data_IF_625873332725
#
_entry.id   IF_625873332725
#
_cell.length_a   1.000
_cell.length_b   1.000
_cell.length_c   1.000
_cell.angle_alpha   90.00
_cell.angle_beta   90.00
_cell.angle_gamma   90.00
#
_symmetry.space_group_name_H-M   'P 1'
#
loop_
_entity.id
_entity.type
_entity.pdbx_description
1 polymer ?
#
# COMPACT_ATOMS: atom_id res chain seq x y z
N UNK A 1 17.46 24.27 -2.95
CA UNK A 1 16.18 24.99 -3.71
C UNK A 1 14.63 23.81 -3.83
N UNK A 2 13.72 23.95 -3.69
CA UNK A 2 12.45 22.65 -3.16
C UNK A 2 11.88 22.47 -4.94
N UNK A 3 12.14 21.45 -5.54
CA UNK A 3 11.59 21.17 -7.01
C UNK A 3 10.58 21.41 -6.99
N UNK A 4 10.28 21.75 -8.61
CA UNK A 4 8.93 22.38 -8.64
C UNK A 4 7.98 20.88 -9.33
N UNK A 5 6.43 20.55 -8.80
CA UNK A 5 5.58 19.27 -8.84
C UNK A 5 5.70 18.81 -10.54
N UNK A 6 6.21 19.52 -11.27
CA UNK A 6 6.79 19.27 -12.81
C UNK A 6 8.12 18.40 -12.78
N UNK A 7 9.11 19.08 -11.97
CA UNK A 7 10.44 18.31 -11.95
C UNK A 7 10.61 16.63 -11.51
N UNK A 8 9.27 16.86 -9.81
CA UNK A 8 9.00 15.87 -9.23
C UNK A 8 8.63 14.70 -10.01
N UNK A 9 7.62 15.19 -11.24
CA UNK A 9 6.88 14.18 -11.86
C UNK A 9 7.48 13.48 -12.97
N UNK A 10 8.33 14.22 -13.65
CA UNK A 10 9.15 14.22 -14.76
C UNK A 10 10.26 13.06 -14.34
N UNK A 11 10.81 13.05 -12.42
CA UNK A 11 12.00 12.36 -12.49
C UNK A 11 11.09 10.83 -12.06
N UNK A 12 9.69 11.23 -11.62
CA UNK A 12 9.10 9.95 -10.99
C UNK A 12 8.90 9.29 -11.84
N UNK A 13 8.51 9.88 -12.84
CA UNK A 13 8.50 9.27 -14.44
C UNK A 13 9.71 8.27 -15.28
N UNK A 14 10.55 8.72 -15.16
CA UNK A 14 11.53 8.42 -15.55
C UNK A 14 12.39 7.33 -14.88
N UNK A 15 12.03 7.67 -13.31
CA UNK A 15 12.40 6.70 -12.29
C UNK A 15 11.97 5.07 -12.44
N UNK A 16 10.38 5.18 -12.81
CA UNK A 16 9.62 4.36 -13.28
C UNK A 16 9.58 3.32 -14.32
N UNK A 17 10.20 4.28 -15.54
CA UNK A 17 10.39 3.77 -16.67
C UNK A 17 12.08 2.86 -16.32
N UNK A 18 13.43 3.54 -15.90
CA UNK A 18 14.23 2.94 -15.52
C UNK A 18 14.16 1.14 -14.69
N UNK A 19 13.11 1.20 -13.93
CA UNK A 19 12.43 0.19 -13.04
C UNK A 19 12.01 -0.87 -13.71
N UNK A 20 10.80 -0.21 -15.20
CA UNK A 20 10.54 -1.14 -16.30
C UNK A 20 11.58 -1.51 -16.79
N UNK A 21 12.87 -1.07 -16.95
CA UNK A 21 13.90 -1.71 -17.91
C UNK A 21 14.74 -2.94 -17.18
N UNK A 22 14.94 -2.11 -15.70
CA UNK A 22 15.39 -3.40 -15.34
C UNK A 22 14.96 -4.46 -14.61
N UNK A 23 13.39 -4.81 -15.12
CA UNK A 23 12.30 -5.69 -15.41
C UNK A 23 12.52 -6.25 -16.31
N UNK A 24 13.03 -6.22 -17.00
CA UNK A 24 12.86 -6.63 -18.61
C UNK A 24 12.22 -5.92 -19.67
N UNK A 25 11.31 -5.23 -19.71
CA UNK A 25 10.38 -4.48 -20.71
C UNK A 25 11.57 -3.84 -21.42
N UNK A 26 11.61 -3.80 -22.44
CA UNK A 26 12.13 -3.04 -23.68
C UNK A 26 11.52 -2.64 -24.94
N UNK A 27 11.90 -1.37 -25.27
CA UNK A 27 11.36 -0.36 -26.02
C UNK A 27 11.03 -1.39 -27.57
N UNK A 28 9.76 -1.46 -27.84
CA UNK A 28 9.46 -1.63 -29.22
C UNK A 28 9.96 -1.42 -30.47
N UNK A 29 9.81 -1.41 -30.98
CA UNK A 29 10.24 -0.79 -32.43
C UNK A 29 8.62 -0.01 -33.37
N UNK A 30 7.66 -0.23 -33.12
CA UNK A 30 6.50 0.20 -33.14
C UNK A 30 6.51 1.12 -32.14
N UNK A 31 7.38 1.92 -31.36
CA UNK A 31 7.78 3.59 -31.03
C UNK A 31 6.79 3.04 -29.28
N UNK A 32 6.33 1.99 -29.24
CA UNK A 32 5.29 1.85 -27.52
C UNK A 32 6.19 2.25 -26.50
N UNK A 33 6.33 2.84 -25.55
CA UNK A 33 6.78 2.76 -24.77
C UNK A 33 6.84 1.94 -23.12
N UNK A 34 7.76 2.10 -22.70
CA UNK A 34 7.69 0.77 -21.36
C UNK A 34 6.50 1.00 -20.87
N UNK A 35 6.23 1.91 -20.15
CA UNK A 35 4.64 2.39 -19.26
C UNK A 35 3.44 1.97 -20.30
N UNK A 36 2.95 2.02 -21.06
CA UNK A 36 2.07 1.00 -21.69
C UNK A 36 2.26 0.07 -22.19
N UNK A 37 3.44 -0.81 -22.37
CA UNK A 37 3.39 -2.10 -22.03
C UNK A 37 3.41 -2.58 -20.66
N UNK A 38 2.98 -2.18 -19.40
CA UNK A 38 3.19 -2.39 -18.52
C UNK A 38 1.79 -2.09 -18.41
N UNK A 39 1.02 -0.87 -18.28
CA UNK A 39 -0.34 -0.77 -18.46
C UNK A 39 -1.22 -2.27 -19.24
N UNK A 40 -0.49 -2.44 -19.65
CA UNK A 40 -1.42 -4.04 -20.53
C UNK A 40 -1.86 -4.69 -19.91
N UNK A 41 -0.73 -5.40 -18.52
CA UNK A 41 -0.89 -6.34 -17.55
C UNK A 41 -1.40 -6.08 -16.61
N UNK A 42 -2.19 -4.74 -16.36
CA UNK A 42 -2.91 -4.57 -15.38
C UNK A 42 -4.38 -5.20 -15.90
N UNK A 43 -5.24 -4.95 -15.03
CA UNK A 43 -6.73 -4.95 -15.03
C UNK A 43 -7.22 -4.20 -15.89
N UNK A 44 -7.93 -4.18 -16.72
CA UNK A 44 -8.35 -3.01 -17.50
C UNK A 44 -9.47 -1.94 -16.54
N UNK A 45 -9.89 -2.23 -16.10
CA UNK A 45 -10.27 -0.98 -15.53
C UNK A 45 -10.02 -0.51 -13.91
N UNK A 46 -8.87 -0.95 -13.80
CA UNK A 46 -7.98 -0.93 -12.47
C UNK A 46 -7.67 0.50 -12.61
N UNK A 47 -7.69 1.13 -11.03
CA UNK A 47 -7.31 2.70 -11.15
C UNK A 47 -5.95 2.80 -11.04
N UNK A 48 -5.11 2.35 -10.93
CA UNK A 48 -3.86 2.31 -11.00
C UNK A 48 -3.70 2.19 -13.29
N UNK A 49 -4.18 1.02 -13.58
CA UNK A 49 -3.83 1.41 -15.33
C UNK A 49 -4.45 2.68 -15.79
N UNK A 50 -5.49 3.44 -15.22
CA UNK A 50 -6.05 4.26 -15.38
C UNK A 50 -5.70 5.64 -15.42
N UNK A 51 -4.20 5.69 -14.32
CA UNK A 51 -3.87 6.75 -13.35
C UNK A 51 -2.66 6.75 -14.36
N UNK A 52 -2.16 5.36 -15.13
CA UNK A 52 -0.47 5.27 -15.56
C UNK A 52 -0.98 5.97 -16.99
N UNK A 53 -2.20 6.12 -17.73
CA UNK A 53 -2.33 6.56 -18.71
C UNK A 53 -2.80 7.49 -18.85
N UNK A 54 -3.44 8.39 -17.80
CA UNK A 54 -2.91 9.94 -17.58
C UNK A 54 -1.26 10.55 -16.89
N UNK A 55 -0.71 9.71 -16.30
CA UNK A 55 0.68 10.37 -16.53
C UNK A 55 1.18 10.21 -17.44
N UNK A 56 1.39 9.28 -18.51
CA UNK A 56 1.33 8.94 -19.99
C UNK A 56 1.27 10.36 -21.24
N UNK A 57 0.34 10.47 -20.69
CA UNK A 57 -0.45 12.11 -21.38
C UNK A 57 0.27 13.39 -20.65
N UNK A 58 0.00 13.36 -19.57
CA UNK A 58 0.78 14.41 -19.08
C UNK A 58 2.41 14.39 -19.37
N UNK A 59 3.24 13.02 -19.41
CA UNK A 59 4.84 13.52 -19.58
C UNK A 59 4.72 13.81 -21.41
N UNK A 60 3.75 12.94 -22.04
CA UNK A 60 4.13 13.49 -23.48
C UNK A 60 3.95 14.53 -23.46
N UNK A 61 2.87 15.67 -23.37
CA UNK A 61 2.30 17.34 -23.83
C UNK A 61 3.57 17.76 -22.89
N UNK A 62 4.14 17.40 -22.01
CA UNK A 62 5.70 17.95 -21.81
C UNK A 62 6.59 17.91 -22.37
N UNK A 63 6.94 16.81 -23.60
CA UNK A 63 7.87 16.77 -24.23
C UNK A 63 7.87 17.23 -26.13
N UNK A 64 6.30 17.17 -26.62
CA UNK A 64 6.08 17.38 -28.10
C UNK A 64 5.38 19.06 -27.53
N UNK A 65 4.56 19.56 -26.84
CA UNK A 65 4.00 20.68 -26.93
C UNK A 65 4.40 21.69 -26.30
N UNK A 66 4.87 22.77 -26.73
CA UNK A 66 5.10 24.23 -25.96
C UNK A 66 4.15 24.90 -25.27
N UNK A 67 2.58 24.13 -25.00
CA UNK A 67 1.69 24.46 -24.52
C UNK A 67 1.38 23.33 -23.10
N UNK A 68 1.55 23.58 -22.29
CA UNK A 68 1.24 22.62 -21.14
C UNK A 68 -0.44 22.78 -20.62
N UNK A 69 -1.04 22.09 -21.53
CA UNK A 69 -2.75 22.17 -21.06
C UNK A 69 -2.94 21.71 -19.83
N UNK A 70 -2.02 20.13 -19.37
CA UNK A 70 -2.20 19.50 -17.84
C UNK A 70 -1.02 19.81 -17.07
N UNK A 71 -1.00 19.83 -15.68
CA UNK A 71 -0.66 19.85 -14.88
C UNK A 71 -0.44 18.55 -14.05
N UNK A 72 0.53 18.03 -13.69
CA UNK A 72 0.82 16.98 -12.64
C UNK A 72 0.15 17.11 -11.34
N UNK A 73 -0.10 16.31 -10.82
CA UNK A 73 -0.75 16.07 -9.66
C UNK A 73 -0.12 15.64 -8.45
N UNK A 74 0.38 15.76 -7.43
CA UNK A 74 0.67 14.82 -5.82
C UNK A 74 0.82 13.30 -6.35
N UNK A 75 -0.77 13.12 -6.72
CA UNK A 75 -1.33 12.08 -6.77
C UNK A 75 -0.51 10.99 -7.99
N UNK A 76 -0.27 11.55 -8.87
CA UNK A 76 0.52 11.14 -10.02
C UNK A 76 1.98 10.65 -10.00
N UNK A 77 2.34 11.59 -8.80
CA UNK A 77 3.99 11.68 -8.52
C UNK A 77 4.09 10.35 -7.31
N UNK A 78 2.91 10.20 -6.75
CA UNK A 78 2.81 9.64 -5.64
C UNK A 78 2.50 8.26 -6.42
N UNK A 79 1.48 8.10 -7.80
CA UNK A 79 1.58 6.34 -8.35
C UNK A 79 2.48 5.91 -8.71
N UNK A 80 3.59 6.88 -9.28
CA UNK A 80 4.56 6.31 -9.94
C UNK A 80 5.38 5.49 -9.18
N UNK A 81 5.41 6.75 -7.81
CA UNK A 81 6.72 6.43 -7.15
C UNK A 81 6.35 4.90 -6.37
N UNK A 82 5.29 4.73 -6.03
CA UNK A 82 4.32 3.42 -5.41
C UNK A 82 4.81 2.20 -6.50
N UNK A 83 4.19 2.32 -8.04
CA UNK A 83 4.41 1.10 -8.84
C UNK A 83 5.76 1.36 -8.97
N UNK A 84 6.96 1.95 -9.03
CA UNK A 84 8.29 1.18 -9.09
C UNK A 84 9.05 0.86 -8.79
N UNK A 85 8.13 1.40 -6.47
CA UNK A 85 8.65 0.76 -5.45
C UNK A 85 8.19 -0.66 -5.22
N UNK A 86 6.85 -1.32 -6.12
CA UNK A 86 6.66 -2.59 -6.26
C UNK A 86 7.26 -3.29 -6.83
N UNK A 87 7.67 -2.96 -8.19
CA UNK A 87 8.74 -3.72 -9.24
C UNK A 87 10.15 -3.92 -8.54
N UNK A 88 10.71 -2.57 -8.24
CA UNK A 88 11.66 -2.56 -7.96
C UNK A 88 12.35 -3.69 -6.70
N UNK A 89 13.12 -5.10 -7.91
CA UNK A 89 13.57 -6.06 -6.75
C UNK A 89 14.90 -5.68 -5.80
N UNK A 90 15.29 -4.30 -5.67
CA UNK A 90 16.34 -4.00 -4.56
C UNK A 90 16.00 -3.36 -3.85
N UNK A 91 14.94 -2.91 -3.78
CA UNK A 91 13.52 -3.05 -1.80
C UNK A 91 13.31 -3.46 -1.48
N UNK A 92 13.29 -3.62 -0.22
CA UNK A 92 12.84 -5.08 0.62
C UNK A 92 11.91 -4.25 1.45
N UNK A 93 11.16 -5.12 1.84
CA UNK A 93 10.01 -4.83 3.19
C UNK A 93 10.47 -4.47 4.19
N UNK A 94 11.51 -3.98 4.63
CA UNK A 94 12.14 -3.11 5.87
C UNK A 94 11.86 -1.87 5.35
N UNK A 95 12.36 -0.92 3.89
CA UNK A 95 12.33 -0.04 3.60
C UNK A 95 11.26 0.77 3.23
N UNK A 96 9.78 0.13 3.15
CA UNK A 96 8.69 0.65 3.00
C UNK A 96 7.97 0.65 3.96
N UNK A 97 8.02 -0.80 4.62
CA UNK A 97 7.61 -0.57 6.31
C UNK A 97 6.39 0.77 7.09
N UNK A 98 5.49 0.32 6.89
CA UNK A 98 4.83 1.41 8.26
C UNK A 98 4.64 0.79 9.50
N UNK A 99 4.82 1.56 10.70
CA UNK A 99 4.78 1.11 11.90
C UNK A 99 3.18 1.74 12.48
N UNK A 100 2.60 0.73 11.94
CA UNK A 100 1.12 1.52 12.45
C UNK A 100 0.75 1.42 14.24
N UNK A 101 -0.48 1.87 14.50
CA UNK A 101 -0.56 1.63 15.66
C UNK A 101 -0.96 -0.03 16.27
N UNK A 102 -0.13 -0.46 17.41
CA UNK A 102 -0.73 -2.10 17.65
C UNK A 102 -1.54 -2.29 18.81
N UNK A 103 -2.15 -3.05 18.59
CA UNK A 103 -3.26 -3.67 19.70
C UNK A 103 -2.72 -4.38 20.64
N UNK A 104 -1.96 -4.05 21.96
CA UNK A 104 -1.89 -5.90 22.85
C UNK A 104 -3.27 -6.53 23.43
N UNK A 105 -3.29 -7.73 23.51
CA UNK A 105 -4.21 -8.36 24.07
C UNK A 105 -4.27 -7.62 25.80
N UNK A 106 -3.46 -7.44 26.43
CA UNK A 106 -3.58 -7.15 28.24
C UNK A 106 -4.01 -6.25 28.10
N UNK A 107 -4.22 -4.89 26.91
CA UNK A 107 -4.92 -3.88 26.56
C UNK A 107 -6.50 -4.26 26.54
N UNK A 108 -7.01 -4.57 27.64
CA UNK A 108 -8.95 -4.79 27.97
C UNK A 108 -9.56 -3.69 27.08
N UNK A 109 -9.11 -2.77 28.22
CA UNK A 109 -10.03 -1.20 27.82
C UNK A 109 -9.80 -0.70 26.65
N UNK A 110 -9.29 -0.67 25.25
CA UNK A 110 -8.64 -0.40 24.42
C UNK A 110 -9.76 -0.28 23.60
N UNK A 111 -10.40 1.09 23.00
CA UNK A 111 -11.48 1.54 22.60
C UNK A 111 -10.83 1.89 20.70
N UNK A 112 -11.00 1.18 19.83
CA UNK A 112 -11.18 1.63 18.22
C UNK A 112 -11.18 3.23 18.27
N UNK A 113 -10.56 4.12 18.14
CA UNK A 113 -10.60 5.47 17.92
C UNK A 113 -10.90 5.79 16.73
N UNK A 114 -11.97 7.07 16.25
CA UNK A 114 -12.33 7.53 14.84
C UNK A 114 -11.68 7.26 13.56
N UNK A 115 -9.82 7.80 14.23
CA UNK A 115 -8.66 7.45 13.44
C UNK A 115 -8.62 6.34 13.19
N UNK A 116 -8.60 5.01 13.60
CA UNK A 116 -8.25 3.77 14.09
C UNK A 116 -9.32 3.24 12.50
N UNK A 117 -10.84 3.46 12.84
CA UNK A 117 -12.04 3.19 12.09
C UNK A 117 -11.80 3.70 10.72
N UNK A 118 -10.86 4.95 10.28
CA UNK A 118 -11.12 5.21 9.11
C UNK A 118 -9.88 4.94 8.37
N UNK A 119 -8.77 4.71 8.97
CA UNK A 119 -7.86 3.73 8.80
C UNK A 119 -8.23 2.47 8.17
N UNK A 120 -8.97 1.56 8.87
CA UNK A 120 -9.49 0.08 8.64
C UNK A 120 -9.85 0.19 7.46
N UNK A 121 -10.95 1.30 7.42
CA UNK A 121 -11.88 1.35 6.53
C UNK A 121 -11.27 1.84 4.61
N UNK A 122 -10.41 3.08 4.93
CA UNK A 122 -9.28 2.87 3.82
C UNK A 122 -8.27 1.65 3.34
N UNK A 123 -8.96 0.59 3.96
CA UNK A 123 -7.94 -0.66 3.00
C UNK A 123 -7.11 -0.97 4.36
N UNK A 124 -6.58 -0.24 5.49
CA UNK A 124 -5.63 -0.30 6.23
C UNK A 124 -5.89 -1.92 7.33
N UNK A 125 -5.14 -2.41 7.80
CA UNK A 125 -5.06 -3.39 8.86
C UNK A 125 -4.24 -3.04 10.25
N UNK A 126 -4.80 -2.75 11.07
CA UNK A 126 -4.77 -2.68 12.49
C UNK A 126 -3.96 -3.86 13.28
N UNK A 127 -2.42 -4.02 13.65
CA UNK A 127 -2.48 -5.09 13.77
C UNK A 127 -2.21 -5.58 15.24
N UNK A 128 -2.36 -6.69 15.79
CA UNK A 128 -2.41 -7.04 17.10
C UNK A 128 -1.51 -7.90 17.29
N UNK A 129 -0.43 -7.46 18.30
CA UNK A 129 0.08 -7.97 18.62
C UNK A 129 0.60 -9.11 20.33
N UNK A 130 1.29 -9.98 20.75
CA UNK A 130 0.90 -10.10 22.37
C UNK A 130 1.77 -9.53 23.24
N UNK A 131 1.74 -9.81 24.76
CA UNK A 131 2.95 -9.44 25.65
C UNK A 131 4.86 -9.33 25.08
N UNK A 132 5.06 -10.61 23.95
CA UNK A 132 6.12 -10.32 23.85
C UNK A 132 6.46 -9.35 22.57
N UNK A 133 5.17 -9.16 21.84
CA UNK A 133 5.64 -8.02 20.78
C UNK A 133 5.68 -9.06 19.69
N UNK A 134 5.24 -10.11 19.46
CA UNK A 134 5.07 -11.27 18.30
C UNK A 134 3.07 -10.98 18.05
N UNK A 135 3.11 -10.79 16.48
CA UNK A 135 2.47 -10.69 15.85
C UNK A 135 1.62 -11.67 15.73
N UNK A 136 0.02 -11.92 15.79
CA UNK A 136 -1.23 -12.84 16.28
C UNK A 136 -1.96 -12.47 14.97
N UNK A 137 -2.40 -11.50 14.80
CA UNK A 137 -3.67 -10.97 13.91
C UNK A 137 -3.76 -9.67 13.55
N UNK A 138 -4.39 -9.17 12.94
CA UNK A 138 -5.09 -7.89 12.41
C UNK A 138 -6.45 -7.53 12.53
N UNK A 139 -6.88 -6.22 12.84
CA UNK A 139 -8.22 -6.28 12.16
C UNK A 139 -8.56 -5.54 10.97
N UNK A 140 -8.80 -5.76 9.97
CA UNK A 140 -9.30 -5.28 8.30
C UNK A 140 -10.97 -4.91 8.49
N UNK A 141 -11.32 -4.36 7.37
CA UNK A 141 -12.64 -4.13 6.82
C UNK A 141 -13.60 -5.57 7.47
N UNK A 142 -13.05 -6.41 7.03
CA UNK A 142 -14.25 -7.80 6.67
C UNK A 142 -14.07 -7.83 8.79
N UNK A 143 -13.28 -7.69 9.18
CA UNK A 143 -13.25 -8.28 10.48
C UNK A 143 -14.12 -7.01 11.41
N UNK A 144 -13.71 -6.02 11.27
CA UNK A 144 -14.42 -4.42 11.59
C UNK A 144 -16.67 -4.70 11.22
N UNK A 145 -16.61 -5.16 9.96
CA UNK A 145 -17.83 -5.31 9.71
C UNK A 145 -18.54 -6.12 10.50
N UNK A 146 -17.89 -7.51 10.46
CA UNK A 146 -18.54 -8.66 11.62
C UNK A 146 -18.98 -8.05 13.08
N UNK A 147 -18.04 -7.19 13.42
CA UNK A 147 -18.28 -7.01 14.87
C UNK A 147 -18.89 -5.93 15.02
N UNK A 148 -19.32 -5.22 13.80
CA UNK A 148 -20.32 -3.91 13.84
C UNK A 148 -21.82 -4.42 13.93
N UNK A 149 -21.98 -6.32 12.49
CA UNK A 149 -23.11 -6.68 12.62
C UNK A 149 -23.41 -7.70 13.73
N UNK A 150 -22.12 -8.08 14.57
CA UNK A 150 -22.56 -8.91 15.91
C UNK A 150 -23.16 -7.87 17.16
N UNK A 151 -22.84 -6.50 16.98
CA UNK A 151 -22.80 -5.80 17.57
C UNK A 151 -23.87 -4.94 17.80
N UNK A 152 -25.02 -4.86 16.83
CA UNK A 152 -26.14 -3.95 16.51
C UNK A 152 -27.10 -4.74 17.59
N UNK A 153 -27.11 -5.37 18.47
CA UNK A 153 -28.10 -5.61 19.83
C UNK A 153 -27.92 -5.26 20.70
N UNK A 154 -26.59 -4.21 21.14
CA UNK A 154 -26.72 -3.64 22.65
C UNK A 154 -25.33 -2.66 22.69
N UNK A 155 -24.58 -2.34 21.42
CA UNK A 155 -23.39 -1.29 21.78
C UNK A 155 -23.57 -0.18 20.81
N UNK A 156 -23.26 0.98 21.54
CA UNK A 156 -22.11 2.10 20.65
C UNK A 156 -21.36 1.97 20.18
N UNK A 157 -21.32 2.04 18.95
CA UNK A 157 -20.36 1.65 17.91
C UNK A 157 -19.24 2.36 18.42
N UNK A 158 -18.80 3.51 19.70
CA UNK A 158 -18.08 3.63 19.86
C UNK A 158 -16.97 2.63 21.47
N UNK A 159 -17.01 1.57 21.43
CA UNK A 159 -16.51 0.75 22.34
C UNK A 159 -16.51 -0.44 22.18
N UNK A 160 -15.42 -0.61 20.95
CA UNK A 160 -15.23 -1.70 21.29
C UNK A 160 -14.32 -2.09 22.13
N UNK A 161 -14.97 -3.83 22.86
CA UNK A 161 -13.62 -4.17 23.64
C UNK A 161 -12.62 -5.20 22.90
N UNK A 162 -11.26 -4.48 23.29
CA UNK A 162 -10.30 -5.53 22.33
C UNK A 162 -10.51 -6.74 22.43
N UNK A 163 -10.91 -7.41 23.47
CA UNK A 163 -11.50 -9.33 23.85
C UNK A 163 -12.10 -9.73 22.82
N UNK A 164 -13.33 -8.53 21.68
CA UNK A 164 -14.05 -8.93 21.07
C UNK A 164 -13.24 -8.79 19.72
N UNK A 165 -12.40 -7.81 19.35
CA UNK A 165 -11.57 -7.25 18.42
C UNK A 165 -10.62 -8.82 18.26
N UNK A 166 -9.92 -9.40 19.91
CA UNK A 166 -9.20 -10.28 19.20
C UNK A 166 -9.67 -11.56 19.13
N UNK A 167 -10.94 -11.99 19.94
CA UNK A 167 -10.87 -12.96 19.50
C UNK A 167 -11.58 -13.34 17.99
N UNK A 168 -12.21 -12.32 17.36
CA UNK A 168 -12.04 -12.06 15.89
C UNK A 168 -11.90 -11.79 14.80
N UNK A 169 -10.53 -11.28 15.18
CA UNK A 169 -8.93 -10.68 14.17
C UNK A 169 -7.91 -12.09 14.44
N UNK A 170 -7.88 -13.13 14.60
CA UNK A 170 -6.93 -14.21 15.19
C UNK A 170 -7.34 -14.80 13.65
N UNK A 171 -8.43 -14.39 12.64
CA UNK A 171 -8.80 -15.06 11.24
C UNK A 171 -8.03 -14.48 10.42
N UNK A 172 -7.78 -13.12 10.70
CA UNK A 172 -7.74 -12.48 9.30
C UNK A 172 -5.71 -12.82 9.36
N UNK A 173 -5.86 -13.18 8.45
CA UNK A 173 -4.26 -13.46 7.89
C UNK A 173 -4.25 -12.00 6.63
N UNK A 174 -3.15 -11.50 7.44
CA UNK A 174 -2.16 -10.25 6.91
C UNK A 174 -1.64 -11.39 6.02
N UNK A 175 -0.75 -11.25 5.28
CA UNK A 175 0.42 -12.67 4.86
C UNK A 175 1.52 -12.36 5.98
N UNK A 176 2.52 -13.19 6.20
CA UNK A 176 3.40 -12.79 7.01
C UNK A 176 4.88 -13.03 6.05
N UNK A 177 5.64 -12.11 6.31
CA UNK A 177 6.49 -11.61 5.35
C UNK A 177 8.04 -11.19 6.62
N UNK A 178 9.17 -11.27 5.97
CA UNK A 178 10.37 -10.82 6.40
C UNK A 178 11.31 -9.41 6.30
N UNK A 179 11.95 -8.65 7.25
CA UNK A 179 12.27 -7.25 6.80
C UNK A 179 13.17 -7.44 5.53
N UNK A 180 13.79 -8.88 5.30
CA UNK A 180 14.90 -8.63 4.35
C UNK A 180 14.00 -8.97 2.72
N UNK A 181 12.70 -9.55 2.64
CA UNK A 181 12.02 -9.92 1.71
C UNK A 181 11.54 -9.22 0.72
N UNK A 182 12.18 -8.97 -0.72
CA UNK A 182 12.27 -8.10 -1.66
C UNK A 182 10.65 -7.86 -2.05
N UNK A 183 9.92 -6.57 -2.26
CA UNK A 183 8.85 -6.39 -2.22
C UNK A 183 8.64 -6.80 -3.76
N UNK A 184 9.32 -7.01 -4.76
CA UNK A 184 8.47 -7.62 -5.91
C UNK A 184 8.51 -8.75 -5.76
N UNK A 185 9.09 -9.69 -4.50
CA UNK A 185 8.56 -10.94 -5.04
C UNK A 185 7.13 -11.65 -3.96
N UNK A 186 6.61 -9.91 -3.30
CA UNK A 186 5.38 -10.27 -2.87
C UNK A 186 4.53 -10.18 -3.76
N UNK A 187 2.93 -11.21 -3.46
CA UNK A 187 1.41 -10.90 -4.22
C UNK A 187 0.76 -9.45 -4.22
N UNK A 188 0.33 -8.93 -4.28
CA UNK A 188 -0.95 -7.90 -3.85
C UNK A 188 -1.27 -8.38 -3.08
N UNK A 189 -1.32 -7.39 -1.86
CA UNK A 189 -1.91 -7.62 -0.42
C UNK A 189 -1.25 -7.45 0.80
N UNK A 190 -1.86 -7.20 1.99
CA UNK A 190 -1.42 -6.61 3.01
C UNK A 190 -0.58 -7.52 4.37
N UNK A 191 1.00 -7.55 4.22
CA UNK A 191 1.70 -8.70 5.15
C UNK A 191 2.53 -7.69 6.17
N UNK A 192 2.16 -8.34 7.22
CA UNK A 192 2.94 -8.31 8.53
C UNK A 192 4.49 -8.34 8.85
N UNK A 193 5.16 -7.73 8.62
CA UNK A 193 6.50 -7.69 8.62
C UNK A 193 7.34 -7.91 10.01
N UNK A 194 7.36 -9.25 10.09
CA UNK A 194 7.98 -10.19 11.53
C UNK A 194 9.56 -10.59 11.55
N UNK A 195 10.65 -10.29 12.08
CA UNK A 195 12.13 -10.60 12.23
C UNK A 195 12.02 -11.68 12.81
N UNK A 196 13.36 -12.58 12.70
CA UNK A 196 14.39 -14.09 13.01
C UNK A 196 13.50 -14.25 14.22
N UNK A 197 12.89 -13.61 15.07
CA UNK A 197 12.72 -13.51 16.84
C UNK A 197 11.08 -13.52 16.87
N UNK A 198 10.47 -13.39 15.68
CA UNK A 198 9.12 -13.44 15.53
C UNK A 198 8.31 -12.14 16.15
N UNK A 199 9.02 -11.03 16.35
CA UNK A 199 9.13 -9.82 16.42
C UNK A 199 8.51 -9.23 15.42
N UNK A 200 6.83 -8.45 15.74
CA UNK A 200 6.36 -7.29 15.17
C UNK A 200 7.30 -5.96 14.68
N UNK A 201 7.66 -5.66 13.25
CA UNK A 201 8.35 -4.85 12.96
C UNK A 201 7.60 -3.58 12.17
N UNK A 202 6.76 -4.18 11.44
CA UNK A 202 5.73 -3.08 10.77
C UNK A 202 4.24 -4.01 9.49
N UNK A 203 4.24 -3.06 8.90
CA UNK A 203 3.10 -3.28 8.02
C UNK A 203 3.48 -3.26 6.65
N UNK A 204 3.49 -3.88 5.73
CA UNK A 204 3.33 -3.01 3.81
C UNK A 204 1.98 -3.78 3.37
N UNK A 205 1.82 -2.92 2.42
CA UNK A 205 0.54 -3.08 1.47
C UNK A 205 1.38 -2.89 0.12
N UNK A 206 1.08 -3.58 -0.66
CA UNK A 206 1.80 -3.91 -1.91
C UNK A 206 0.20 -4.16 -3.09
#
# INVERSE_FOLDING_TARGET
>A
MKKTLQEEFLEAFKNFEDVLASEGFTRMSSGRGLVAQYEDKLEPESDVRKGLQQCRIIRNAYQHENRVLFLPTQDAVKLLQDEATKLDRRVAAKDIMKKPKKLAPTDRTYMLSAKDIDFILAGGVLPIVDENGGYIGGVDKNVLIRMLTFSARKVQIRSMLVDDVIKNAISVAAGITTPETLVADLKDGVYAVIDSKDKYRGMIVK
#
